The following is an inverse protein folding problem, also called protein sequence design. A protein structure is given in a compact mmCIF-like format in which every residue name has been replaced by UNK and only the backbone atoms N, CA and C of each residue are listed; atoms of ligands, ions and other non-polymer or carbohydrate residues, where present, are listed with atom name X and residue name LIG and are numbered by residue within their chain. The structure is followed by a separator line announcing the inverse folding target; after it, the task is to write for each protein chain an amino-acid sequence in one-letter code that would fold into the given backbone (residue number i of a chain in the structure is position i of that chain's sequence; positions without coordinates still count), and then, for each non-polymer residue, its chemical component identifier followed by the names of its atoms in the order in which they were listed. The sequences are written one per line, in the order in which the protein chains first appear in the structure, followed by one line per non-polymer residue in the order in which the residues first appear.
data_IF_375467826619
#
_entry.id   IF_375467826619
#
_cell.length_a   1.000
_cell.length_b   1.000
_cell.length_c   1.000
_cell.angle_alpha   90.00
_cell.angle_beta   90.00
_cell.angle_gamma   90.00
#
_symmetry.space_group_name_H-M   'P 1'
#
loop_
_entity.id
_entity.type
_entity.pdbx_description
1 polymer ?
#
# COMPACT_ATOMS: atom_id res chain seq x y z
N UNK A 1 -7.03 -20.14 29.83
CA UNK A 1 -6.38 -20.33 28.61
C UNK A 1 -6.04 -19.06 27.85
N UNK A 2 -5.00 -18.46 28.94
CA UNK A 2 -4.51 -17.59 28.12
C UNK A 2 -3.75 -17.34 26.55
N UNK A 3 -3.13 -18.21 26.26
CA UNK A 3 -2.65 -18.57 25.23
C UNK A 3 -3.11 -18.38 23.79
N UNK A 4 -4.19 -18.34 23.84
CA UNK A 4 -4.91 -18.16 22.39
C UNK A 4 -5.67 -16.84 22.01
N UNK A 5 -5.59 -15.69 23.37
CA UNK A 5 -6.29 -14.35 23.49
C UNK A 5 -4.42 -13.89 23.25
N UNK A 6 -3.60 -14.08 23.62
CA UNK A 6 -2.30 -13.85 23.75
C UNK A 6 -1.65 -13.60 22.21
N UNK A 7 -2.12 -15.24 21.62
CA UNK A 7 -1.41 -15.23 20.15
C UNK A 7 -2.08 -14.33 19.47
N UNK A 8 -3.57 -14.03 19.63
CA UNK A 8 -4.18 -13.40 18.50
C UNK A 8 -3.51 -11.92 18.33
N UNK A 9 -3.58 -11.23 19.68
CA UNK A 9 -3.51 -10.02 19.73
C UNK A 9 -1.73 -9.50 19.37
N UNK A 10 -1.04 -11.45 19.57
CA UNK A 10 0.49 -10.72 18.95
C UNK A 10 0.53 -11.10 17.31
N UNK A 11 -0.44 -11.48 16.85
CA UNK A 11 -0.36 -12.03 15.41
C UNK A 11 0.22 -11.29 14.36
N UNK A 12 -0.62 -9.71 14.04
CA UNK A 12 -0.31 -8.59 13.34
C UNK A 12 1.58 -8.56 13.90
N UNK A 13 1.70 -8.55 14.89
CA UNK A 13 3.28 -8.22 15.03
C UNK A 13 4.05 -8.97 14.58
N UNK A 14 4.09 -10.35 15.21
CA UNK A 14 5.20 -11.56 15.03
C UNK A 14 4.66 -12.22 13.40
N UNK A 15 3.52 -12.07 12.64
CA UNK A 15 3.41 -12.11 11.32
C UNK A 15 4.33 -11.20 10.44
N UNK A 16 3.95 -10.15 10.49
CA UNK A 16 4.21 -8.79 9.90
C UNK A 16 4.94 -7.86 9.92
N UNK A 17 4.20 -6.76 11.05
CA UNK A 17 4.66 -5.38 11.44
C UNK A 17 6.39 -5.78 12.11
N UNK A 18 6.74 -6.26 12.87
CA UNK A 18 8.10 -6.69 13.87
C UNK A 18 8.73 -7.28 12.76
N UNK A 19 8.49 -8.31 11.30
CA UNK A 19 9.37 -8.84 10.85
C UNK A 19 9.85 -7.57 9.70
N UNK A 20 9.18 -7.07 8.96
CA UNK A 20 9.55 -5.81 8.34
C UNK A 20 9.78 -4.44 9.31
N UNK A 21 10.30 -4.45 10.18
CA UNK A 21 10.38 -3.40 11.17
C UNK A 21 9.56 -1.75 11.32
N UNK A 22 8.07 -2.33 11.25
CA UNK A 22 6.96 -1.69 11.36
C UNK A 22 6.97 -1.27 13.05
N UNK A 23 7.82 -0.83 13.58
CA UNK A 23 7.69 -0.78 15.22
C UNK A 23 7.13 0.30 15.74
N UNK A 24 6.39 0.81 15.04
CA UNK A 24 5.59 2.15 15.67
C UNK A 24 4.36 2.20 14.73
N UNK A 25 3.52 1.20 14.74
CA UNK A 25 2.62 0.86 14.11
C UNK A 25 1.82 -0.18 15.14
N UNK A 26 0.38 1.14 15.78
CA UNK A 26 -0.60 0.34 16.49
C UNK A 26 -1.96 -0.01 15.85
N UNK A 27 -2.07 -1.37 15.88
CA UNK A 27 -3.38 -1.81 15.06
C UNK A 27 -4.08 -1.98 16.72
N UNK A 28 -5.63 -1.05 16.50
CA UNK A 28 -6.56 -0.79 17.51
C UNK A 28 -7.27 -2.05 17.54
N UNK A 29 -8.05 -2.46 18.51
CA UNK A 29 -9.29 -3.43 18.49
C UNK A 29 -10.23 -2.48 18.92
N UNK A 30 -11.57 -3.37 18.91
CA UNK A 30 -12.44 -2.75 19.50
C UNK A 30 -12.61 -3.39 21.18
N UNK A 31 -14.12 -3.12 21.61
CA UNK A 31 -14.06 -3.10 22.92
C UNK A 31 -13.90 -4.80 23.10
N UNK A 32 -14.29 -5.96 22.27
CA UNK A 32 -14.39 -7.14 22.51
C UNK A 32 -13.30 -8.11 22.21
N UNK A 33 -11.85 -6.85 21.72
CA UNK A 33 -10.78 -7.55 21.29
C UNK A 33 -10.44 -7.77 19.75
N UNK A 34 -11.20 -7.30 19.48
CA UNK A 34 -11.44 -7.59 17.40
C UNK A 34 -10.43 -6.30 16.99
N UNK A 35 -9.97 -7.02 16.29
CA UNK A 35 -8.76 -5.96 15.09
C UNK A 35 -9.65 -5.20 14.42
N UNK A 36 -9.71 -3.75 13.99
CA UNK A 36 -10.27 -2.85 13.44
C UNK A 36 -9.87 -2.49 12.50
N UNK A 37 -8.55 -3.40 11.59
CA UNK A 37 -8.10 -3.20 10.27
C UNK A 37 -8.21 -2.20 9.62
N UNK A 38 -9.62 -1.97 9.30
CA UNK A 38 -9.94 -1.36 8.00
C UNK A 38 -10.17 0.35 8.60
N UNK A 39 -9.53 0.77 9.04
CA UNK A 39 -9.71 2.49 9.65
C UNK A 39 -8.63 2.80 11.14
N UNK A 40 -8.72 1.78 11.94
CA UNK A 40 -7.78 2.03 13.27
C UNK A 40 -6.59 1.77 13.21
N UNK A 41 -6.03 1.66 12.25
CA UNK A 41 -4.02 1.63 12.40
C UNK A 41 -3.37 3.01 12.33
N UNK A 42 -2.73 2.99 13.24
CA UNK A 42 -2.14 4.62 13.71
C UNK A 42 -0.38 4.15 13.68
N UNK A 43 -0.05 4.98 12.24
CA UNK A 43 1.44 4.24 12.28
C UNK A 43 2.22 5.58 12.16
N UNK A 44 3.28 5.45 11.34
CA UNK A 44 4.46 6.58 11.16
C UNK A 44 4.46 6.50 9.64
N UNK A 45 5.36 7.23 9.07
CA UNK A 45 5.33 7.32 6.94
C UNK A 45 6.61 6.16 6.68
N UNK A 46 7.75 6.16 7.64
CA UNK A 46 8.94 5.33 7.32
C UNK A 46 8.09 3.89 7.42
N UNK A 47 7.47 3.64 8.63
CA UNK A 47 6.76 2.46 8.74
C UNK A 47 6.20 1.85 7.40
N UNK A 48 5.24 2.60 7.02
CA UNK A 48 4.26 3.02 6.25
C UNK A 48 5.17 2.30 4.58
N UNK A 49 6.37 3.54 4.78
CA UNK A 49 7.37 2.83 3.72
C UNK A 49 7.96 1.36 3.32
N UNK A 50 8.27 0.92 4.90
CA UNK A 50 8.51 -0.66 5.02
C UNK A 50 7.38 -1.15 3.88
N UNK A 51 5.92 -0.82 4.38
CA UNK A 51 4.96 -1.63 3.82
C UNK A 51 4.76 -1.68 2.37
N UNK A 52 5.27 -0.33 1.80
CA UNK A 52 5.11 -0.48 0.35
C UNK A 52 6.56 -0.71 0.24
N UNK A 53 7.81 -1.09 0.23
CA UNK A 53 9.28 -1.68 -0.42
C UNK A 53 8.76 -3.17 -0.06
N UNK A 54 8.07 -3.80 0.55
CA UNK A 54 7.71 -5.13 1.13
C UNK A 54 6.86 -5.25 -0.51
N UNK A 55 5.77 -4.36 -0.57
CA UNK A 55 5.36 -4.63 -1.83
C UNK A 55 5.76 -4.80 -3.25
N UNK A 56 6.91 -3.34 -3.06
CA UNK A 56 7.68 -3.11 -4.58
C UNK A 56 8.89 -4.32 -4.49
N UNK A 57 8.92 -5.26 -3.33
CA UNK A 57 9.76 -6.25 -3.95
C UNK A 57 8.93 -7.43 -3.86
N UNK A 58 7.95 -7.55 -4.44
CA UNK A 58 7.32 -8.55 -4.68
C UNK A 58 6.73 -9.58 -3.52
N UNK A 59 6.81 -9.00 -2.36
CA UNK A 59 6.69 -9.42 -0.70
C UNK A 59 7.33 -10.15 -0.38
N UNK A 60 9.00 -9.90 -1.11
CA UNK A 60 10.35 -10.51 -0.16
C UNK A 60 11.03 -9.43 0.77
N UNK A 61 11.90 -9.76 1.80
CA UNK A 61 11.87 -8.84 3.04
C UNK A 61 13.50 -9.92 3.17
N UNK A 62 14.56 -9.38 3.16
CA UNK A 62 15.33 -9.56 3.51
C UNK A 62 15.97 -11.19 3.30
N UNK A 63 15.21 -11.23 1.90
CA UNK A 63 15.79 -12.32 1.71
C UNK A 63 14.45 -13.42 1.33
N UNK A 64 13.62 -13.39 2.58
CA UNK A 64 12.27 -13.95 2.95
C UNK A 64 11.34 -13.84 2.29
N UNK A 65 10.50 -14.67 1.44
CA UNK A 65 9.00 -14.35 1.14
C UNK A 65 8.42 -14.85 2.66
N UNK A 66 7.59 -13.16 2.45
CA UNK A 66 6.72 -12.94 3.84
C UNK A 66 5.58 -12.98 2.94
N UNK A 67 5.44 -12.46 1.91
CA UNK A 67 4.07 -12.10 1.18
C UNK A 67 4.04 -13.40 -0.15
N UNK A 68 3.10 -13.95 -0.73
CA UNK A 68 2.87 -15.07 -1.47
C UNK A 68 3.29 -13.94 -3.01
N UNK A 69 3.65 -14.54 -4.39
CA UNK A 69 3.89 -13.96 -5.43
C UNK A 69 2.68 -13.70 -5.95
N UNK A 70 1.43 -15.22 -5.86
CA UNK A 70 0.30 -14.87 -6.28
C UNK A 70 -0.96 -13.79 -5.35
N UNK A 71 0.01 -13.48 -4.10
CA UNK A 71 -0.82 -12.65 -3.74
C UNK A 71 -0.63 -11.36 -3.94
N UNK A 72 0.72 -10.71 -4.29
CA UNK A 72 1.01 -9.62 -5.13
C UNK A 72 0.74 -9.29 -6.50
N UNK A 73 0.50 -10.75 -7.43
CA UNK A 73 -0.84 -10.51 -8.53
C UNK A 73 -1.87 -10.41 -8.36
N UNK A 74 -2.48 -10.85 -7.36
CA UNK A 74 -3.73 -10.45 -6.92
C UNK A 74 -3.98 -9.28 -6.66
N UNK A 75 -3.29 -8.45 -5.98
CA UNK A 75 -3.67 -7.08 -5.62
C UNK A 75 -3.23 -6.41 -6.48
N UNK A 76 -2.33 -6.81 -8.02
CA UNK A 76 -2.16 -5.66 -9.09
C UNK A 76 -3.11 -6.17 -10.27
N UNK A 77 -3.86 -7.63 -10.05
CA UNK A 77 -4.82 -7.22 -11.09
C UNK A 77 -6.05 -6.81 -10.82
N UNK A 78 -6.92 -6.07 -11.92
CA UNK A 78 -8.28 -5.40 -11.87
C UNK A 78 -9.31 -6.20 -11.44
N UNK A 79 -10.12 -6.20 -10.45
CA UNK A 79 -11.10 -6.80 -9.93
C UNK A 79 -12.30 -6.74 -10.93
N UNK A 80 -12.43 -7.72 -11.55
CA UNK A 80 -14.06 -7.62 -12.73
C UNK A 80 -15.18 -6.90 -12.52
N UNK A 81 -15.20 -6.26 -11.31
CA UNK A 81 -16.30 -5.75 -10.79
C UNK A 81 -15.90 -4.04 -11.54
N UNK A 82 -14.95 -3.84 -11.95
CA UNK A 82 -14.18 -2.46 -12.08
C UNK A 82 -13.72 -2.35 -13.75
N UNK A 83 -14.18 -2.95 -14.14
CA UNK A 83 -13.76 -3.70 -15.85
C UNK A 83 -14.45 -2.16 -16.32
N UNK A 84 -16.15 -2.02 -16.47
CA UNK A 84 -16.49 -0.82 -16.88
C UNK A 84 -16.24 0.24 -17.09
N UNK A 85 -15.37 0.51 -15.33
CA UNK A 85 -15.05 1.58 -14.89
C UNK A 85 -13.41 2.11 -14.86
N UNK A 86 -13.00 1.65 -15.85
CA UNK A 86 -11.59 1.76 -15.90
C UNK A 86 -10.47 1.24 -15.02
N UNK A 87 -10.71 -0.12 -14.34
CA UNK A 87 -9.87 -1.37 -14.09
C UNK A 87 -9.41 -0.54 -12.71
N UNK A 88 -9.55 0.01 -12.10
CA UNK A 88 -9.13 1.12 -10.96
C UNK A 88 -8.98 0.38 -9.63
N UNK A 89 -9.11 -0.77 -10.04
CA UNK A 89 -8.88 -1.23 -8.11
C UNK A 89 -8.35 -3.19 -7.94
N UNK A 90 -7.77 -3.37 -7.22
CA UNK A 90 -7.63 -5.17 -7.21
C UNK A 90 -7.37 -5.56 -5.50
N UNK A 91 -7.57 -6.50 -5.32
CA UNK A 91 -7.05 -6.99 -3.82
C UNK A 91 -6.77 -6.11 -3.38
N UNK A 92 -8.26 -4.64 -2.47
CA UNK A 92 -7.59 -4.19 -1.34
C UNK A 92 -6.38 -3.03 -2.15
N UNK A 93 -6.56 -3.24 -3.34
CA UNK A 93 -5.26 -1.63 -3.42
C UNK A 93 -6.20 -1.05 -4.94
N UNK A 94 -5.46 0.65 -5.08
CA UNK A 94 -6.02 1.44 -5.88
C UNK A 94 -4.75 1.11 -7.01
N UNK A 95 -5.12 0.78 -8.35
CA UNK A 95 -4.67 0.76 -9.38
C UNK A 95 -4.51 2.41 -10.46
N UNK A 96 -3.93 2.88 -11.48
CA UNK A 96 -3.99 3.71 -12.42
C UNK A 96 -4.76 3.09 -13.63
N UNK A 97 -6.13 3.93 -13.51
CA UNK A 97 -6.98 3.69 -14.39
C UNK A 97 -7.21 4.12 -15.54
N UNK A 98 -7.49 3.17 -16.56
CA UNK A 98 -7.20 2.51 -17.73
C UNK A 98 -7.50 3.72 -19.04
N UNK A 99 -7.60 5.44 -18.25
CA UNK A 99 -7.92 6.50 -19.33
C UNK A 99 -6.70 7.53 -18.76
N UNK A 100 -5.76 6.85 -18.05
CA UNK A 100 -4.62 7.39 -17.33
C UNK A 100 -3.25 7.17 -17.59
N UNK A 101 -2.65 8.06 -18.42
CA UNK A 101 -1.38 8.20 -19.12
C UNK A 101 -0.31 8.53 -18.58
N UNK A 102 -0.70 9.31 -17.66
CA UNK A 102 0.70 10.29 -17.40
C UNK A 102 1.10 9.61 -15.68
N UNK A 103 0.96 8.29 -15.66
CA UNK A 103 1.77 7.87 -14.65
C UNK A 103 1.83 6.40 -14.70
N UNK A 104 2.44 5.70 -14.40
CA UNK A 104 3.16 4.26 -15.11
C UNK A 104 2.27 3.48 -14.73
N UNK A 105 1.77 2.53 -15.79
CA UNK A 105 0.50 1.28 -15.35
C UNK A 105 0.22 0.71 -14.27
N UNK A 106 2.00 0.27 -14.03
CA UNK A 106 1.92 -0.71 -13.20
C UNK A 106 2.33 -0.28 -11.66
N UNK A 107 2.29 1.11 -11.29
CA UNK A 107 1.41 1.98 -10.20
C UNK A 107 0.77 1.47 -9.16
N UNK A 108 0.46 1.19 -8.12
CA UNK A 108 -0.80 0.90 -7.18
C UNK A 108 -0.18 1.14 -6.21
N UNK A 109 -1.26 1.29 -5.55
CA UNK A 109 -1.44 2.33 -4.33
C UNK A 109 -2.71 1.64 -3.27
N UNK A 110 -2.66 2.12 -1.59
CA UNK A 110 -3.33 2.27 -0.83
C UNK A 110 -3.81 3.16 -0.28
N UNK A 111 -4.53 3.91 -0.05
CA UNK A 111 -5.19 5.12 0.41
C UNK A 111 -6.72 5.28 1.01
N UNK A 112 -6.29 6.18 2.40
CA UNK A 112 -6.54 6.20 3.41
C UNK A 112 -7.39 7.68 3.12
N UNK A 113 -8.90 8.00 4.79
CA UNK A 113 -9.22 9.28 4.80
C UNK A 113 -8.66 9.95 4.64
N UNK A 114 -8.73 11.03 3.80
CA UNK A 114 -8.17 12.40 4.10
C UNK A 114 -6.86 12.51 3.84
N UNK A 115 -6.59 11.74 2.86
CA UNK A 115 -5.26 11.75 2.02
C UNK A 115 -3.98 10.82 2.59
N UNK A 116 -4.20 9.88 3.25
CA UNK A 116 -3.05 9.13 3.41
C UNK A 116 -3.13 7.92 2.28
N UNK A 117 -1.36 7.89 1.53
CA UNK A 117 -1.48 7.68 0.29
C UNK A 117 -0.15 6.73 1.01
N UNK A 118 0.15 5.45 0.42
CA UNK A 118 0.86 4.79 0.04
C UNK A 118 0.75 4.25 -1.37
N UNK A 119 1.80 4.92 -2.65
CA UNK A 119 1.98 4.67 -3.66
C UNK A 119 3.36 3.90 -3.97
N UNK A 120 3.44 2.81 -4.84
CA UNK A 120 4.62 1.87 -5.18
C UNK A 120 4.51 1.73 -6.92
N UNK A 121 5.99 2.40 -7.15
CA UNK A 121 6.10 2.31 -8.76
C UNK A 121 7.59 1.56 -8.44
N UNK A 122 6.52 0.10 -9.51
CA UNK A 122 7.84 -0.73 -9.48
C UNK A 122 8.53 0.06 -10.75
N UNK A 123 8.48 0.12 -11.48
CA UNK A 123 9.22 0.57 -12.95
C UNK A 123 10.09 1.83 -12.87
N UNK A 124 10.17 2.20 -11.18
CA UNK A 124 10.71 3.23 -10.78
C UNK A 124 11.14 3.16 -9.29
N UNK A 125 11.67 2.03 -9.03
CA UNK A 125 12.15 1.49 -7.86
C UNK A 125 11.65 2.29 -6.49
N UNK A 126 10.32 3.14 -6.31
CA UNK A 126 9.96 3.80 -5.69
C UNK A 126 8.99 4.06 -4.83
N UNK A 127 8.63 3.90 -3.50
CA UNK A 127 7.84 4.08 -2.79
C UNK A 127 7.57 5.63 -2.66
N UNK A 128 5.84 6.39 -2.61
CA UNK A 128 5.86 7.23 -1.89
C UNK A 128 4.81 7.13 -1.12
N UNK A 129 5.12 7.90 0.50
CA UNK A 129 4.10 7.67 1.83
C UNK A 129 3.81 9.36 1.52
N UNK A 130 2.72 9.67 1.62
CA UNK A 130 2.37 11.02 2.42
C UNK A 130 1.07 10.12 3.53
N UNK A 131 0.78 10.98 4.42
CA UNK A 131 -0.08 11.61 5.60
C UNK A 131 -0.13 12.68 5.37
N UNK A 132 -1.41 13.09 5.03
CA UNK A 132 -2.41 14.07 5.00
C UNK A 132 -3.61 14.43 6.13
N UNK A 133 -4.01 15.30 6.28
CA UNK A 133 -4.98 15.93 7.03
C UNK A 133 -6.42 16.66 6.06
N UNK A 134 -6.41 16.44 4.76
CA UNK A 134 -7.10 16.92 3.58
C UNK A 134 -8.56 17.44 3.89
N UNK A 135 -8.66 18.93 3.91
CA UNK A 135 -10.26 19.04 3.99
C UNK A 135 -10.41 19.89 3.10
N UNK A 136 -12.19 19.32 2.76
CA UNK A 136 -12.85 19.63 1.42
C UNK A 136 -12.09 19.23 0.00
N UNK A 137 -12.34 20.44 -1.17
CA UNK A 137 -11.58 20.16 -2.42
C UNK A 137 -10.18 20.32 -2.87
N UNK A 138 -9.68 20.66 -1.18
CA UNK A 138 -8.04 20.95 -1.37
C UNK A 138 -6.86 19.62 -1.07
N UNK A 139 -7.62 18.88 -0.77
CA UNK A 139 -6.79 17.58 -0.89
C UNK A 139 -6.09 16.85 -2.28
N UNK A 140 -5.12 16.46 -2.14
CA UNK A 140 -4.23 15.48 -3.13
C UNK A 140 -4.71 14.28 -3.71
N UNK A 141 -4.57 14.30 -5.24
CA UNK A 141 -5.12 13.32 -5.76
C UNK A 141 -4.39 12.50 -5.71
N UNK A 142 -3.83 11.27 -5.54
CA UNK A 142 -2.56 10.52 -5.12
C UNK A 142 -1.64 10.23 -6.39
N UNK A 143 -2.39 9.96 -7.61
CA UNK A 143 -2.04 9.78 -9.21
C UNK A 143 -1.90 10.94 -9.44
N UNK A 144 -1.54 11.83 -9.44
CA UNK A 144 -1.62 13.86 -9.90
C UNK A 144 -0.26 14.26 -8.83
N UNK A 145 -0.36 13.82 -7.59
CA UNK A 145 1.16 13.63 -7.00
C UNK A 145 2.23 12.63 -7.01
N UNK A 146 1.94 11.70 -8.01
CA UNK A 146 3.01 10.84 -8.38
C UNK A 146 3.12 11.46 -9.17
N UNK A 147 2.38 11.50 -10.03
CA UNK A 147 3.07 12.42 -11.70
C UNK A 147 3.99 13.48 -11.24
N UNK A 148 3.66 14.34 -10.39
CA UNK A 148 4.66 15.70 -9.75
C UNK A 148 5.92 15.25 -9.55
N UNK A 149 5.93 14.20 -8.44
CA UNK A 149 7.14 13.37 -7.66
C UNK A 149 8.10 12.67 -8.93
N UNK A 150 7.05 12.07 -10.05
CA UNK A 150 8.16 11.46 -11.20
C UNK A 150 8.61 12.45 -11.59
N UNK A 151 8.15 13.54 -11.91
CA UNK A 151 8.92 14.60 -12.78
C UNK A 151 9.98 15.13 -12.07
N UNK A 152 10.52 14.61 -11.50
CA UNK A 152 12.06 15.11 -10.35
C UNK A 152 12.82 13.72 -10.85
N UNK A 153 12.58 12.56 -10.92
CA UNK A 153 13.22 11.25 -11.62
C UNK A 153 13.71 11.74 -12.93
N UNK A 154 13.58 12.55 -13.85
CA UNK A 154 13.29 12.96 -15.18
C UNK A 154 12.35 11.17 -16.04
N UNK A 155 12.77 11.12 -17.42
CA UNK A 155 12.38 10.11 -17.97
C UNK A 155 13.66 8.78 -17.56
N UNK A 156 13.26 7.97 -17.56
CA UNK A 156 13.87 6.79 -17.43
C UNK A 156 13.86 5.83 -18.32
N UNK A 157 15.02 4.81 -18.98
CA UNK A 157 15.21 4.57 -20.01
C UNK A 157 13.90 3.60 -20.19
N UNK A 158 13.21 3.37 -21.07
CA UNK A 158 12.30 2.33 -21.61
C UNK A 158 12.75 1.22 -21.49
N UNK A 159 12.52 0.29 -20.43
CA UNK A 159 12.88 -0.93 -19.81
C UNK A 159 12.09 -1.74 -21.30
N UNK A 160 12.29 -2.16 -22.02
CA UNK A 160 11.67 -3.37 -23.06
C UNK A 160 10.17 -3.91 -23.18
N UNK A 161 9.45 -3.89 -24.11
CA UNK A 161 9.04 -5.00 -24.65
C UNK A 161 8.30 -6.11 -24.21
#
# INVERSE_FOLDING_TARGET
ALGIEQAYSEFPRRRLLDRIGMRNTLVSTDRFGDFVLSSQVYTNARDLARFGLLYLQGGVWNGERLVSEEWIDFVRTPAPSTAASGNFYGGQFWLVPDGRNDVPRSAYATSGNRGQFVVIVPTHDLVIVRRGLDYGRQGFDRWDMTREVLKAFGEMPSQEQ
#
